data_IF_592393399857
#
_entry.id   IF_592393399857
#
_cell.length_a   1.000
_cell.length_b   1.000
_cell.length_c   1.000
_cell.angle_alpha   90.00
_cell.angle_beta   90.00
_cell.angle_gamma   90.00
#
_symmetry.space_group_name_H-M   'P 1'
#
loop_
_entity.id
_entity.type
_entity.pdbx_description
1 polymer ?
#
# COMPACT_ATOMS: atom_id res chain seq x y z
N UNK A 1 -5.49 14.37 7.86
CA UNK A 1 -5.83 13.52 6.95
C UNK A 1 -4.50 12.60 6.69
N UNK A 2 -4.99 11.47 5.99
CA UNK A 2 -4.00 10.37 5.67
C UNK A 2 -3.92 10.08 3.98
N UNK A 3 -3.09 10.99 3.49
CA UNK A 3 -3.04 10.66 1.88
C UNK A 3 -1.89 9.83 1.49
N UNK A 4 -1.63 9.75 0.44
CA UNK A 4 -0.48 8.75 -0.24
C UNK A 4 -0.03 9.53 -1.49
N UNK A 5 1.29 9.25 -1.96
CA UNK A 5 1.93 9.49 -3.18
C UNK A 5 2.11 7.95 -3.91
N UNK A 6 2.27 8.16 -5.04
CA UNK A 6 2.66 7.09 -5.70
C UNK A 6 3.08 7.84 -7.32
N UNK A 7 4.16 7.01 -8.00
CA UNK A 7 4.29 7.28 -9.27
C UNK A 7 3.79 8.38 -10.48
N UNK A 8 3.36 8.69 -11.30
CA UNK A 8 2.64 9.32 -12.42
C UNK A 8 2.82 9.47 -14.06
N UNK A 9 4.03 8.43 -14.33
CA UNK A 9 4.72 8.24 -15.47
C UNK A 9 3.83 8.31 -16.45
N UNK A 10 3.85 8.38 -17.31
CA UNK A 10 2.93 8.51 -18.68
C UNK A 10 2.94 7.14 -19.37
N UNK A 11 2.27 5.95 -19.60
CA UNK A 11 1.66 5.00 -19.81
C UNK A 11 2.47 3.79 -18.91
N UNK A 12 3.09 4.21 -18.07
CA UNK A 12 3.93 3.07 -16.74
C UNK A 12 3.30 3.27 -15.97
N UNK A 13 2.76 4.28 -15.07
CA UNK A 13 1.99 4.31 -14.06
C UNK A 13 1.86 2.95 -12.94
N UNK A 14 1.14 2.19 -13.88
CA UNK A 14 0.39 0.68 -13.45
C UNK A 14 2.40 -0.19 -12.86
N UNK A 15 2.74 -0.31 -13.91
CA UNK A 15 4.05 -0.87 -13.59
C UNK A 15 4.55 -0.49 -12.36
N UNK A 16 4.94 0.93 -12.57
CA UNK A 16 6.30 1.53 -11.25
C UNK A 16 5.17 0.99 -10.07
N UNK A 17 3.62 1.43 -9.91
CA UNK A 17 3.07 1.08 -8.93
C UNK A 17 3.11 -0.43 -8.34
N UNK A 18 3.15 -1.40 -9.78
CA UNK A 18 3.17 -2.54 -9.12
C UNK A 18 4.30 -3.45 -8.96
N UNK A 19 5.52 -2.78 -8.85
CA UNK A 19 7.14 -3.27 -8.36
C UNK A 19 7.31 -2.00 -7.38
N UNK A 20 6.09 -1.99 -6.37
CA UNK A 20 6.18 -0.88 -5.03
C UNK A 20 6.50 0.40 -4.98
N UNK A 21 6.65 1.23 -5.93
CA UNK A 21 6.16 2.35 -6.02
C UNK A 21 5.38 2.90 -5.13
N UNK A 22 5.15 3.18 -3.83
CA UNK A 22 3.80 3.84 -3.09
C UNK A 22 4.37 4.67 -1.85
N UNK A 23 3.93 5.29 -1.15
CA UNK A 23 3.49 5.88 0.05
C UNK A 23 3.38 6.60 0.74
N UNK A 24 2.79 7.22 2.27
CA UNK A 24 1.94 7.90 3.22
C UNK A 24 2.36 9.26 3.19
N UNK A 25 1.67 10.35 3.05
CA UNK A 25 1.51 11.23 3.67
C UNK A 25 0.33 11.51 4.47
N UNK A 26 1.02 11.81 6.09
CA UNK A 26 -0.03 12.10 7.18
C UNK A 26 0.35 13.53 7.34
N UNK A 27 -1.09 13.87 7.55
CA UNK A 27 -1.52 15.47 7.28
C UNK A 27 -2.01 16.11 8.91
N UNK A 28 -1.48 16.48 9.51
CA UNK A 28 -1.56 16.85 11.33
C UNK A 28 -2.17 18.19 10.75
N UNK A 29 -3.06 19.11 11.84
CA UNK A 29 -3.35 19.81 12.47
C UNK A 29 -3.44 20.35 13.73
N UNK A 30 -4.16 21.44 14.24
CA UNK A 30 -3.75 22.02 15.62
C UNK A 30 -5.20 21.27 16.09
N UNK A 31 -5.79 21.02 15.31
CA UNK A 31 -7.54 20.07 16.41
C UNK A 31 -7.38 18.87 16.28
N UNK A 32 -7.16 18.28 15.52
CA UNK A 32 -6.33 16.75 15.98
C UNK A 32 -5.33 16.23 16.99
N UNK A 33 -4.45 17.20 17.04
CA UNK A 33 -3.65 16.85 18.49
C UNK A 33 -4.30 17.38 19.62
N UNK A 34 -5.60 18.03 19.67
CA UNK A 34 -6.30 17.86 20.86
C UNK A 34 -7.17 16.98 21.38
N UNK A 35 -7.18 16.06 20.41
CA UNK A 35 -8.16 14.61 20.47
C UNK A 35 -7.83 13.94 21.25
N UNK A 36 -6.33 13.91 21.71
CA UNK A 36 -6.21 12.37 22.55
C UNK A 36 -5.78 11.45 22.17
N UNK A 37 -6.32 10.89 20.39
CA UNK A 37 -5.81 10.03 19.88
C UNK A 37 -5.11 9.01 20.16
N UNK A 38 -4.71 7.86 19.93
CA UNK A 38 -4.59 6.78 19.59
C UNK A 38 -3.11 7.78 18.22
N UNK A 39 -1.58 7.75 18.90
CA UNK A 39 -0.72 8.65 18.13
C UNK A 39 0.88 8.03 18.21
N UNK A 40 0.84 7.24 18.93
CA UNK A 40 2.22 6.54 18.55
C UNK A 40 2.26 5.71 17.28
N UNK A 41 2.81 6.20 16.58
CA UNK A 41 3.05 5.86 15.26
C UNK A 41 3.73 4.47 14.84
N UNK A 42 2.79 3.07 14.81
CA UNK A 42 3.78 2.13 14.64
C UNK A 42 3.52 0.83 15.81
N UNK A 43 2.49 2.09 17.00
CA UNK A 43 2.15 0.99 18.14
C UNK A 43 0.47 0.83 18.16
N UNK A 44 -0.68 1.76 18.38
CA UNK A 44 -1.43 2.57 18.73
C UNK A 44 -2.07 3.25 17.22
N UNK A 45 -1.01 3.91 16.44
CA UNK A 45 -1.26 4.37 14.83
C UNK A 45 -0.46 3.93 14.30
N UNK A 46 -1.44 3.01 13.18
CA UNK A 46 -0.47 2.09 12.14
C UNK A 46 -1.17 2.62 10.96
N UNK A 47 -0.21 2.69 9.63
CA UNK A 47 -0.53 2.25 8.16
C UNK A 47 -0.94 0.96 7.84
N UNK A 48 -1.93 0.95 7.08
CA UNK A 48 -2.41 -0.54 6.58
C UNK A 48 -2.18 -0.68 5.26
N UNK A 49 -1.07 -0.67 4.25
CA UNK A 49 -1.68 -0.62 3.04
C UNK A 49 -1.72 -1.90 2.33
N UNK A 50 -2.87 -2.19 1.64
CA UNK A 50 -3.24 -3.56 1.22
C UNK A 50 -3.23 -3.44 -0.37
N UNK A 51 -2.20 -4.55 -0.78
CA UNK A 51 -2.05 -4.58 -2.35
C UNK A 51 -1.61 -5.70 -2.80
N UNK A 52 -2.52 -6.21 -3.54
CA UNK A 52 -2.52 -7.78 -4.57
C UNK A 52 -0.87 -7.67 -5.37
N UNK A 53 -0.42 -8.76 -5.78
CA UNK A 53 0.58 -9.40 -6.78
C UNK A 53 0.35 -10.13 -6.87
N UNK A 54 0.91 -10.62 -8.24
CA UNK A 54 1.02 -11.80 -8.55
C UNK A 54 2.54 -12.04 -8.64
N UNK A 55 2.98 -13.62 -8.80
CA UNK A 55 4.59 -13.83 -8.82
C UNK A 55 5.19 -14.89 -9.99
N UNK A 56 5.76 -14.27 -10.66
CA UNK A 56 6.17 -15.60 -11.70
C UNK A 56 7.10 -17.03 -10.27
N UNK A 57 7.63 -18.08 -11.48
CA UNK A 57 8.28 -19.05 -10.49
C UNK A 57 9.66 -18.74 -10.00
N UNK A 58 10.25 -17.57 -10.87
CA UNK A 58 11.69 -16.57 -10.25
C UNK A 58 11.62 -16.26 -8.57
N UNK A 59 10.02 -15.76 -8.78
CA UNK A 59 9.63 -15.00 -7.03
C UNK A 59 9.08 -13.54 -7.57
N UNK A 60 9.99 -13.05 -8.85
CA UNK A 60 9.82 -11.75 -9.58
C UNK A 60 7.96 -11.14 -9.75
N UNK A 61 7.72 -9.70 -9.79
CA UNK A 61 6.31 -9.76 -9.65
C UNK A 61 6.27 -9.70 -11.50
N UNK A 62 5.07 -10.47 -11.86
CA UNK A 62 4.79 -10.77 -12.81
C UNK A 62 3.33 -9.82 -13.83
N UNK A 63 4.10 -8.61 -13.99
CA UNK A 63 3.34 -7.40 -14.19
C UNK A 63 3.28 -7.30 -15.90
N UNK A 64 1.86 -7.22 -16.07
CA UNK A 64 1.84 -7.05 -17.76
C UNK A 64 0.74 -6.05 -18.21
N UNK A 65 1.50 -5.55 -18.82
CA UNK A 65 0.12 -4.28 -19.94
C UNK A 65 -0.25 -5.04 -21.18
N UNK A 66 -1.28 -5.44 -21.17
CA UNK A 66 -2.20 -6.41 -22.29
C UNK A 66 -3.19 -5.76 -22.78
N UNK A 67 -3.37 -6.97 -23.72
CA UNK A 67 -5.58 -6.64 -24.10
C UNK A 67 -6.68 -6.74 -22.61
N UNK A 68 -5.98 -7.85 -22.35
CA UNK A 68 -6.75 -8.12 -20.97
C UNK A 68 -6.73 -7.34 -20.11
N UNK A 69 -5.35 -7.18 -19.13
CA UNK A 69 -5.03 -6.55 -18.23
C UNK A 69 -5.75 -5.07 -18.33
N UNK A 70 -5.79 -4.66 -19.47
CA UNK A 70 -5.88 -3.40 -20.13
C UNK A 70 -7.52 -3.17 -20.30
N UNK A 71 -7.84 -4.03 -20.07
CA UNK A 71 -9.92 -4.68 -20.53
C UNK A 71 -10.33 -4.42 -18.97
N UNK A 72 -9.19 -5.15 -18.15
CA UNK A 72 -10.38 -5.63 -16.61
C UNK A 72 -9.21 -5.04 -15.74
N UNK A 73 -7.80 -4.43 -15.90
CA UNK A 73 -6.94 -4.30 -14.93
C UNK A 73 -5.63 -5.60 -14.58
N UNK A 74 -4.79 -5.05 -14.22
CA UNK A 74 -3.94 -6.04 -13.77
C UNK A 74 -4.18 -6.60 -11.91
N UNK A 75 -4.27 -7.97 -11.54
CA UNK A 75 -4.42 -7.99 -10.51
C UNK A 75 -4.00 -9.24 -10.52
N UNK A 76 -4.08 -9.84 -8.78
CA UNK A 76 -2.93 -11.01 -8.38
C UNK A 76 -3.60 -11.89 -7.66
N UNK A 77 -2.89 -12.79 -7.04
CA UNK A 77 -3.47 -13.41 -6.21
C UNK A 77 -2.62 -13.62 -4.48
N UNK A 78 -2.12 -13.13 -4.48
CA UNK A 78 -1.16 -13.00 -3.15
C UNK A 78 -1.46 -11.61 -2.69
N UNK A 79 -2.15 -11.39 -1.50
CA UNK A 79 -2.43 -10.40 -1.24
C UNK A 79 -0.89 -9.81 0.56
N UNK A 80 -1.18 -8.38 -0.29
CA UNK A 80 0.18 -7.46 1.41
C UNK A 80 -0.21 -6.65 1.91
N UNK A 81 -0.06 -6.56 2.69
CA UNK A 81 -0.06 -5.74 4.04
C UNK A 81 1.19 -4.95 4.50
N UNK A 82 1.70 -3.81 4.33
CA UNK A 82 2.52 -2.85 4.54
C UNK A 82 4.02 -3.44 3.44
N UNK A 83 3.93 -4.62 2.28
CA UNK A 83 4.60 -5.15 1.38
C UNK A 83 4.86 -6.50 2.09
N UNK A 84 4.54 -7.11 3.34
CA UNK A 84 4.34 -8.18 3.79
C UNK A 84 3.28 -9.72 3.60
N UNK A 85 3.56 -10.10 3.63
CA UNK A 85 2.27 -11.66 3.06
C UNK A 85 1.86 -11.98 4.72
N UNK A 86 0.63 -11.75 4.79
CA UNK A 86 -0.16 -12.06 6.42
C UNK A 86 1.01 -11.79 7.84
N UNK A 87 0.93 -10.21 7.80
CA UNK A 87 1.95 -9.90 8.82
C UNK A 87 1.00 -10.15 10.19
N UNK A 88 1.47 -9.73 11.53
CA UNK A 88 0.55 -9.92 12.65
C UNK A 88 1.45 -8.50 13.32
N UNK A 89 0.55 -7.49 13.87
CA UNK A 89 0.62 -6.37 14.02
C UNK A 89 0.30 -6.84 16.29
N UNK A 90 1.14 -5.84 16.98
CA UNK A 90 0.93 -6.68 18.44
C UNK A 90 0.22 -4.50 18.83
N UNK A 91 -1.04 -4.72 19.15
CA UNK A 91 -1.72 -3.62 19.90
C UNK A 91 -1.78 -3.26 21.25
N UNK A 92 -1.50 -2.24 22.25
CA UNK A 92 -1.91 -1.72 23.63
C UNK A 92 -3.06 -2.81 23.64
N UNK A 93 -3.63 -3.24 24.93
CA UNK A 93 -5.09 -2.84 25.78
C UNK A 93 -4.97 -1.61 26.11
N UNK A 94 -6.67 -1.41 25.49
CA UNK A 94 -6.86 -0.10 26.43
C UNK A 94 -7.93 -0.63 27.73
#
# INVERSE_FOLDING_TARGET
ATCWFHPHQHGKTGRQVAIGLAGLVVIEDDEILKLMLPKQWGIDDVPVIVQDKKFNADGQIDYQLDVMTAAVGWFGDTLLTNGAIYPQHAAPRG
#
